data_IF_505911245045
#
_entry.id   IF_505911245045
#
_cell.length_a   1.000
_cell.length_b   1.000
_cell.length_c   1.000
_cell.angle_alpha   90.00
_cell.angle_beta   90.00
_cell.angle_gamma   90.00
#
_symmetry.space_group_name_H-M   'P 1'
#
loop_
_entity.id
_entity.type
_entity.pdbx_description
1 polymer ?
#
# COMPACT_ATOMS: atom_id res chain seq x y z
N UNK A 1 -31.60 30.61 46.09
CA UNK A 1 -31.88 29.27 45.44
C UNK A 1 -32.10 29.53 43.77
N UNK A 2 -31.54 29.09 42.84
CA UNK A 2 -31.26 29.30 41.38
C UNK A 2 -33.23 29.05 40.65
N UNK A 3 -33.59 29.71 40.00
CA UNK A 3 -34.41 29.35 39.59
C UNK A 3 -34.40 27.90 38.26
N UNK A 4 -35.73 27.45 38.37
CA UNK A 4 -35.58 25.99 37.62
C UNK A 4 -35.05 26.58 35.94
N UNK A 5 -35.17 27.33 35.50
CA UNK A 5 -35.14 28.33 34.16
C UNK A 5 -33.42 28.87 34.36
N UNK A 6 -33.18 29.12 35.29
CA UNK A 6 -31.54 28.84 35.47
C UNK A 6 -30.61 27.77 35.69
N UNK A 7 -31.82 27.10 36.10
CA UNK A 7 -30.83 25.23 36.28
C UNK A 7 -30.92 24.98 35.01
N UNK A 8 -31.60 24.94 34.07
CA UNK A 8 -31.45 24.39 32.78
C UNK A 8 -31.15 25.43 31.57
N UNK A 9 -30.89 26.68 31.93
CA UNK A 9 -29.98 26.89 31.08
C UNK A 9 -28.86 26.85 31.12
N UNK A 10 -28.14 26.99 32.40
CA UNK A 10 -26.65 26.29 33.12
C UNK A 10 -27.03 24.95 32.16
N UNK A 11 -27.48 23.91 32.37
CA UNK A 11 -27.40 22.23 31.81
C UNK A 11 -27.45 22.60 30.46
N UNK A 12 -27.72 23.35 29.57
CA UNK A 12 -27.65 22.99 28.34
C UNK A 12 -26.88 24.34 27.46
N UNK A 13 -26.42 25.28 28.28
CA UNK A 13 -25.34 26.37 28.19
C UNK A 13 -23.62 25.42 27.95
N UNK A 14 -23.30 25.00 29.14
CA UNK A 14 -22.15 24.18 29.08
C UNK A 14 -22.04 22.56 28.00
N UNK A 15 -22.65 21.56 27.41
CA UNK A 15 -22.29 21.20 26.51
C UNK A 15 -22.41 21.77 25.22
N UNK A 16 -23.44 22.41 24.97
CA UNK A 16 -23.11 23.48 23.77
C UNK A 16 -21.77 24.35 23.57
N UNK A 17 -21.27 24.86 24.61
CA UNK A 17 -20.35 25.98 24.72
C UNK A 17 -19.31 24.78 24.44
N UNK A 18 -19.12 23.54 25.40
CA UNK A 18 -18.04 22.77 25.17
C UNK A 18 -17.66 22.31 23.35
N UNK A 19 -19.26 21.64 22.70
CA UNK A 19 -19.63 21.59 21.53
C UNK A 19 -19.23 22.73 20.52
N UNK A 20 -19.33 24.05 20.41
CA UNK A 20 -18.91 24.75 19.44
C UNK A 20 -17.46 25.31 19.88
N UNK A 21 -17.28 25.29 21.20
CA UNK A 21 -15.34 25.57 21.41
C UNK A 21 -14.87 24.21 20.62
N UNK A 22 -15.20 23.07 19.74
CA UNK A 22 -14.56 21.81 19.31
C UNK A 22 -14.84 21.86 18.31
N UNK A 23 -15.57 22.25 18.13
CA UNK A 23 -16.18 22.59 16.31
C UNK A 23 -15.42 23.74 15.71
N UNK A 24 -15.23 24.79 16.97
CA UNK A 24 -14.45 26.02 16.09
C UNK A 24 -12.84 25.62 16.24
N UNK A 25 -12.56 25.12 17.12
CA UNK A 25 -11.26 24.22 16.94
C UNK A 25 -11.19 23.61 15.44
N UNK A 26 -11.60 22.95 15.96
CA UNK A 26 -11.78 21.78 14.08
C UNK A 26 -11.40 22.93 12.99
N UNK A 27 -12.16 24.06 13.15
CA UNK A 27 -12.02 25.07 11.87
C UNK A 27 -11.21 25.94 12.04
N UNK A 28 -10.57 26.32 12.92
CA UNK A 28 -9.44 27.32 13.52
C UNK A 28 -8.08 26.97 11.96
N UNK A 29 -7.50 27.91 11.42
CA UNK A 29 -6.79 27.73 10.61
C UNK A 29 -5.59 26.86 11.07
N UNK A 30 -4.90 26.20 10.28
CA UNK A 30 -3.35 25.21 10.99
C UNK A 30 -2.73 25.71 9.46
N UNK A 31 -1.38 25.53 9.86
CA UNK A 31 0.07 25.22 8.88
C UNK A 31 0.83 24.33 9.08
N UNK A 32 1.59 24.03 8.20
CA UNK A 32 2.48 23.03 8.29
C UNK A 32 3.80 23.91 8.86
N UNK A 33 4.65 23.36 9.80
CA UNK A 33 5.45 24.41 10.52
C UNK A 33 6.99 23.67 10.44
N UNK A 34 7.04 22.19 10.60
CA UNK A 34 8.34 21.25 9.64
C UNK A 34 7.65 20.13 9.20
N UNK A 35 8.77 20.06 8.77
CA UNK A 35 8.79 18.27 7.76
C UNK A 35 10.31 17.54 7.81
N UNK A 36 9.54 16.82 8.50
CA UNK A 36 10.61 15.70 9.18
C UNK A 36 10.75 14.26 8.33
N UNK A 37 12.30 13.93 7.63
CA UNK A 37 11.89 12.45 7.25
C UNK A 37 13.38 11.58 7.99
N UNK A 38 13.14 9.95 7.97
CA UNK A 38 13.82 9.09 8.57
C UNK A 38 14.35 7.91 8.03
N UNK A 39 15.31 7.57 7.78
CA UNK A 39 15.72 6.75 7.03
C UNK A 39 16.84 6.01 7.91
N UNK A 40 16.93 4.58 6.92
CA UNK A 40 18.24 3.72 7.09
C UNK A 40 18.91 3.98 5.77
N UNK A 41 20.52 4.30 6.04
CA UNK A 41 21.21 3.83 4.65
C UNK A 41 21.68 2.73 4.36
N UNK A 42 21.67 1.49 5.06
CA UNK A 42 21.28 0.10 4.12
C UNK A 42 20.37 -0.59 4.94
N UNK A 43 19.92 -1.88 4.15
CA UNK A 43 19.83 -3.28 5.77
C UNK A 43 20.21 -3.32 6.71
N UNK A 44 21.57 -3.56 6.62
CA UNK A 44 22.58 -3.81 7.81
C UNK A 44 22.35 -2.66 8.94
N UNK A 45 22.13 -1.73 8.53
CA UNK A 45 21.74 -0.45 9.58
C UNK A 45 20.09 -0.23 10.21
N UNK A 46 19.29 -1.19 9.17
CA UNK A 46 18.05 -1.25 9.72
C UNK A 46 17.37 -2.51 10.73
N UNK A 47 16.98 -2.13 12.16
CA UNK A 47 16.50 -3.40 12.78
C UNK A 47 16.10 -4.23 11.62
N UNK A 48 14.86 -3.82 11.00
CA UNK A 48 13.95 -4.35 10.16
C UNK A 48 14.18 -4.37 8.50
N UNK A 49 13.47 -5.58 7.85
CA UNK A 49 13.57 -5.57 6.69
C UNK A 49 12.49 -5.89 6.03
N UNK A 50 12.05 -5.12 4.74
CA UNK A 50 12.68 -4.15 3.76
C UNK A 50 12.70 -2.74 4.75
N UNK A 51 13.52 -1.74 5.05
CA UNK A 51 13.45 -0.68 5.66
C UNK A 51 12.72 0.55 4.58
N UNK A 52 12.21 1.56 5.57
CA UNK A 52 11.35 2.24 4.95
C UNK A 52 11.81 3.69 5.07
N UNK A 53 11.46 4.67 4.33
CA UNK A 53 11.75 6.05 4.46
C UNK A 53 10.22 6.29 5.21
N UNK A 54 9.98 7.09 6.25
CA UNK A 54 9.08 7.76 6.93
C UNK A 54 8.96 9.28 6.74
N UNK A 55 8.62 10.19 6.73
CA UNK A 55 8.53 11.59 6.90
C UNK A 55 7.32 11.63 8.16
N UNK A 56 7.19 12.63 8.33
CA UNK A 56 6.33 13.29 9.52
C UNK A 56 6.52 14.96 9.16
N UNK A 57 5.13 14.98 9.18
CA UNK A 57 4.51 16.81 8.98
C UNK A 57 3.62 17.16 10.43
N UNK A 58 4.56 18.38 10.73
CA UNK A 58 4.10 18.60 12.14
C UNK A 58 3.34 19.93 11.47
N UNK A 59 2.14 21.01 12.78
CA UNK A 59 1.61 21.84 12.48
C UNK A 59 1.69 22.85 13.61
N UNK A 60 1.22 23.81 13.49
CA UNK A 60 1.15 25.20 14.67
C UNK A 60 0.16 24.68 15.35
N UNK A 61 -1.06 23.42 15.19
CA UNK A 61 -2.13 23.31 16.27
C UNK A 61 -1.64 21.97 16.62
N UNK A 62 -0.10 21.60 16.66
CA UNK A 62 0.41 20.08 17.42
C UNK A 62 0.11 19.21 17.19
N UNK A 63 -0.73 18.77 16.03
CA UNK A 63 -1.16 17.86 15.04
C UNK A 63 0.16 17.51 14.27
N UNK A 64 0.31 15.99 14.21
CA UNK A 64 1.29 16.01 13.26
C UNK A 64 0.52 14.30 12.48
N UNK A 65 0.85 14.09 11.16
CA UNK A 65 0.98 13.14 10.05
C UNK A 65 1.96 12.76 9.52
N UNK A 66 2.16 11.40 9.37
CA UNK A 66 2.78 10.48 9.18
C UNK A 66 2.94 9.60 8.17
N UNK A 67 4.27 10.06 7.19
CA UNK A 67 3.83 9.23 5.89
C UNK A 67 4.82 8.29 5.45
N UNK A 68 5.09 7.27 4.51
CA UNK A 68 6.00 6.42 4.18
C UNK A 68 6.04 6.39 2.41
N UNK A 69 7.53 6.00 2.50
CA UNK A 69 7.68 5.10 1.15
C UNK A 69 8.97 4.78 1.12
N UNK A 70 9.41 3.75 -0.09
CA UNK A 70 10.04 3.00 -0.11
C UNK A 70 10.64 2.69 -1.86
N UNK A 71 11.62 2.20 -2.27
CA UNK A 71 13.03 1.70 -2.03
C UNK A 71 13.93 1.96 -1.81
N UNK A 72 14.49 3.84 -1.96
CA UNK A 72 15.39 4.97 -2.42
C UNK A 72 15.88 5.43 -1.14
N UNK A 73 15.54 5.39 -0.31
CA UNK A 73 15.71 6.08 1.20
C UNK A 73 16.31 7.22 1.18
N UNK A 74 18.01 7.36 0.31
CA UNK A 74 18.31 8.74 0.36
C UNK A 74 17.83 9.64 -0.68
N UNK A 75 17.34 9.23 -1.42
CA UNK A 75 17.01 9.78 -2.98
C UNK A 75 15.56 10.30 -2.84
N UNK A 76 14.49 9.60 -2.26
CA UNK A 76 13.55 9.70 -1.62
C UNK A 76 13.29 11.13 -0.09
N UNK A 77 14.06 10.55 0.71
CA UNK A 77 14.40 11.56 1.59
C UNK A 77 15.16 13.33 1.51
N UNK A 78 15.90 13.28 -0.08
CA UNK A 78 16.56 14.46 -0.31
C UNK A 78 15.16 15.36 -1.51
N UNK A 79 14.51 14.42 -2.15
CA UNK A 79 13.61 14.94 -2.74
C UNK A 79 12.13 15.73 -1.86
N UNK A 80 12.11 14.74 -1.15
CA UNK A 80 11.12 15.32 0.38
C UNK A 80 11.80 16.85 0.50
N UNK A 81 12.90 17.18 0.82
CA UNK A 81 13.08 18.08 1.28
C UNK A 81 13.80 19.39 0.07
N UNK A 82 13.63 18.54 -1.02
CA UNK A 82 13.47 19.65 -2.16
C UNK A 82 11.98 20.88 -2.11
N UNK A 83 11.03 19.56 -2.34
CA UNK A 83 9.93 20.19 -2.20
C UNK A 83 9.47 20.60 -0.62
N UNK A 84 9.97 20.76 0.20
CA UNK A 84 9.14 20.98 1.61
C UNK A 84 8.86 22.26 1.64
N UNK A 85 10.24 23.35 1.35
CA UNK A 85 10.04 24.23 1.05
C UNK A 85 8.52 25.29 0.96
N UNK A 86 8.15 24.22 -0.14
CA UNK A 86 6.78 24.85 -0.45
C UNK A 86 5.40 24.87 0.16
N UNK A 87 5.68 23.99 1.20
CA UNK A 87 4.46 23.26 1.84
C UNK A 87 4.68 24.51 3.03
N UNK A 88 5.59 24.64 3.77
CA UNK A 88 5.54 25.19 4.96
C UNK A 88 4.70 26.31 4.83
N UNK A 89 3.91 27.01 5.62
CA UNK A 89 2.92 27.90 6.05
C UNK A 89 1.49 27.59 5.32
N UNK A 90 1.68 26.15 4.70
CA UNK A 90 -0.06 25.94 4.00
C UNK A 90 -0.57 25.58 4.92
N UNK A 91 -2.48 25.60 4.69
CA UNK A 91 -2.92 24.57 5.18
C UNK A 91 -3.05 22.87 4.87
N UNK A 92 -2.36 21.83 6.09
CA UNK A 92 -2.35 20.40 5.30
C UNK A 92 -3.45 19.87 4.74
N UNK A 93 -4.73 20.51 5.19
CA UNK A 93 -5.93 19.79 4.84
C UNK A 93 -6.75 19.93 3.48
N UNK A 94 -5.58 21.20 2.86
CA UNK A 94 -6.11 21.48 1.36
C UNK A 94 -5.15 20.30 0.32
N UNK A 95 -5.63 18.83 0.53
CA UNK A 95 -4.70 17.83 0.00
C UNK A 95 -5.00 17.75 -1.42
N UNK A 96 -5.84 17.96 -2.24
CA UNK A 96 -5.95 18.10 -3.40
C UNK A 96 -5.14 18.93 -4.42
N UNK A 97 -5.48 20.18 -3.63
CA UNK A 97 -4.55 21.33 -3.60
C UNK A 97 -3.17 21.56 -4.02
N UNK A 98 -2.42 20.57 -2.50
CA UNK A 98 -0.86 20.37 -2.14
C UNK A 98 -0.74 19.31 -3.13
N UNK A 99 -1.20 18.29 -3.27
CA UNK A 99 -1.46 17.27 -4.34
C UNK A 99 -0.60 17.78 -5.71
N UNK A 100 -1.88 18.52 -6.14
CA UNK A 100 -1.90 18.58 -7.73
C UNK A 100 -0.62 20.17 -8.11
N UNK A 101 -0.69 21.45 -6.85
CA UNK A 101 0.71 21.95 -6.96
C UNK A 101 2.20 21.14 -6.74
N UNK A 102 2.47 19.79 -5.85
CA UNK A 102 3.62 19.12 -6.59
C UNK A 102 3.78 18.53 -7.27
N UNK A 103 2.57 17.71 -7.89
CA UNK A 103 2.21 17.10 -8.99
C UNK A 103 3.21 17.98 -10.68
N UNK A 104 2.77 19.16 -10.52
CA UNK A 104 2.96 20.36 -11.54
C UNK A 104 4.31 20.46 -11.39
N UNK A 105 4.77 20.31 -9.95
CA UNK A 105 6.39 20.84 -9.46
C UNK A 105 7.23 19.61 -10.21
N UNK A 106 7.06 18.87 -10.35
CA UNK A 106 7.38 17.30 -10.99
C UNK A 106 7.72 17.34 -12.54
N UNK A 107 6.79 18.05 -13.66
CA UNK A 107 6.26 18.16 -14.63
C UNK A 107 7.13 17.86 -15.53
N UNK A 108 8.39 17.32 -15.35
CA UNK A 108 9.28 16.54 -16.38
C UNK A 108 9.71 15.07 -16.34
N UNK A 109 8.77 14.43 -15.53
CA UNK A 109 9.34 13.35 -14.47
C UNK A 109 8.31 12.41 -13.95
N UNK A 110 6.85 12.94 -14.18
CA UNK A 110 5.28 12.46 -13.39
C UNK A 110 5.17 10.97 -13.75
N UNK A 111 5.99 10.90 -14.70
CA UNK A 111 5.65 8.79 -15.25
C UNK A 111 5.47 8.06 -13.83
N UNK A 112 6.18 8.62 -12.76
CA UNK A 112 6.64 7.18 -11.72
C UNK A 112 7.98 8.20 -11.09
N UNK A 113 8.37 6.41 -10.56
CA UNK A 113 9.51 6.94 -9.63
C UNK A 113 9.53 7.81 -8.53
N UNK A 114 11.10 8.57 -8.27
CA UNK A 114 11.31 9.24 -6.75
C UNK A 114 9.90 9.75 -6.50
N UNK A 115 9.91 10.67 -7.84
CA UNK A 115 8.69 12.21 -7.49
C UNK A 115 7.37 11.77 -7.07
N UNK A 116 6.70 10.51 -7.60
CA UNK A 116 5.85 9.85 -7.51
C UNK A 116 5.59 9.53 -6.34
N UNK A 117 6.73 8.64 -5.74
CA UNK A 117 7.15 8.02 -4.67
C UNK A 117 7.02 9.03 -3.39
N UNK A 118 7.40 10.37 -3.50
CA UNK A 118 7.54 11.17 -2.28
C UNK A 118 6.11 12.45 -2.53
N UNK A 119 5.46 12.36 -3.84
CA UNK A 119 4.10 12.91 -3.62
C UNK A 119 3.14 11.57 -3.06
N UNK A 120 3.20 10.53 -2.95
CA UNK A 120 2.19 9.62 -2.41
C UNK A 120 2.57 9.69 -0.77
N UNK A 121 4.19 9.81 -0.63
CA UNK A 121 3.78 9.89 1.09
C UNK A 121 3.95 11.07 1.66
N UNK A 122 3.86 12.20 0.95
CA UNK A 122 3.17 13.42 1.61
C UNK A 122 1.84 13.44 1.61
N UNK A 123 1.03 12.83 0.65
CA UNK A 123 -0.49 12.62 0.77
C UNK A 123 -0.84 11.68 1.75
N UNK A 124 -0.19 10.64 1.93
CA UNK A 124 -0.24 9.87 2.91
C UNK A 124 -0.46 10.54 4.57
N UNK A 125 0.97 11.53 4.45
CA UNK A 125 0.79 12.37 5.92
C UNK A 125 -0.44 13.11 5.75
N UNK A 126 -0.31 13.65 4.91
CA UNK A 126 -1.35 14.95 4.90
C UNK A 126 -3.09 14.45 5.29
N UNK A 127 -3.15 12.78 4.63
CA UNK A 127 -4.71 12.46 5.33
C UNK A 127 -4.20 11.90 6.73
N UNK A 128 -3.49 11.44 6.88
CA UNK A 128 -3.32 11.16 8.26
C UNK A 128 -3.50 12.29 9.40
N UNK A 129 -2.93 13.04 8.52
CA UNK A 129 -2.84 14.43 10.10
C UNK A 129 -4.73 14.80 9.73
N UNK A 130 -5.11 15.22 8.59
CA UNK A 130 -6.73 15.06 8.50
C UNK A 130 -7.07 14.60 9.34
N UNK A 131 -6.96 13.25 9.23
CA UNK A 131 -8.11 12.27 10.26
C UNK A 131 -7.82 12.53 11.93
N UNK A 132 -6.34 12.95 11.98
CA UNK A 132 -6.25 13.05 13.50
C UNK A 132 -6.63 14.68 14.39
N UNK A 133 -6.55 15.30 13.09
CA UNK A 133 -7.28 16.92 13.16
C UNK A 133 -8.71 16.95 13.61
N UNK A 134 -9.40 15.88 12.82
CA UNK A 134 -10.79 15.61 12.89
C UNK A 134 -11.43 14.51 13.93
N UNK A 135 -10.16 13.97 14.42
CA UNK A 135 -10.58 12.72 15.44
C UNK A 135 -11.22 11.16 15.04
N UNK A 136 -10.77 11.07 13.55
CA UNK A 136 -11.29 10.30 12.99
C UNK A 136 -10.54 9.41 12.33
N UNK A 137 -10.48 8.07 12.09
CA UNK A 137 -10.33 7.47 11.11
C UNK A 137 -10.48 7.43 9.33
N UNK A 138 -9.65 7.24 8.71
CA UNK A 138 -9.10 8.11 7.50
C UNK A 138 -10.18 7.12 6.75
N UNK A 139 -10.86 6.15 6.75
CA UNK A 139 -11.81 5.42 5.90
C UNK A 139 -13.41 5.87 6.15
N UNK A 140 -13.30 6.36 7.38
CA UNK A 140 -14.88 7.33 7.58
C UNK A 140 -14.48 8.88 6.58
N UNK A 141 -13.37 9.52 6.32
CA UNK A 141 -13.63 10.71 5.31
C UNK A 141 -13.49 10.60 3.98
N UNK A 142 -13.20 8.96 3.69
CA UNK A 142 -13.31 8.73 1.91
C UNK A 142 -14.49 7.61 1.81
N UNK A 143 -15.93 7.62 2.47
CA UNK A 143 -16.70 6.69 2.75
C UNK A 143 -17.17 5.95 3.58
N UNK A 144 -16.43 5.20 4.69
CA UNK A 144 -17.42 4.69 5.98
C UNK A 144 -17.05 3.26 5.18
N UNK A 145 -16.91 2.30 6.28
CA UNK A 145 -17.16 0.71 6.10
C UNK A 145 -18.16 0.01 4.73
N UNK A 146 -17.56 0.16 3.76
CA UNK A 146 -18.09 -0.56 2.52
C UNK A 146 -17.81 -2.29 2.60
N UNK A 147 -16.83 -2.09 3.47
CA UNK A 147 -16.42 -3.98 4.00
C UNK A 147 -15.97 -3.99 5.35
N UNK A 148 -16.59 -4.43 6.26
CA UNK A 148 -16.02 -4.18 7.59
C UNK A 148 -14.58 -5.41 8.14
N UNK A 149 -14.86 -6.09 6.52
CA UNK A 149 -13.67 -7.35 7.37
C UNK A 149 -13.27 -7.51 5.59
N UNK A 150 -11.51 -7.13 5.38
CA UNK A 150 -11.16 -7.56 3.92
C UNK A 150 -10.11 -8.82 3.78
N UNK A 151 -10.94 -9.49 3.22
CA UNK A 151 -9.85 -11.10 2.76
C UNK A 151 -8.47 -10.77 2.59
N UNK A 152 -7.49 -11.43 2.70
CA UNK A 152 -6.10 -12.06 2.53
C UNK A 152 -5.72 -12.53 1.81
N UNK A 153 -4.60 -12.27 0.41
CA UNK A 153 -3.51 -12.99 0.96
C UNK A 153 -2.31 -13.11 1.27
N UNK A 154 -1.29 -13.88 1.28
CA UNK A 154 -0.16 -13.33 1.80
C UNK A 154 1.34 -13.83 0.33
N UNK A 155 1.83 -12.85 0.56
CA UNK A 155 2.99 -12.53 -0.22
C UNK A 155 4.52 -13.63 0.51
N UNK A 156 5.35 -14.45 -0.09
CA UNK A 156 6.32 -15.38 1.17
C UNK A 156 7.27 -14.98 0.60
N UNK A 157 7.71 -13.40 1.38
CA UNK A 157 9.43 -12.97 1.50
C UNK A 157 10.05 -13.76 2.31
N UNK A 158 11.16 -14.46 2.32
CA UNK A 158 12.09 -14.92 3.20
C UNK A 158 11.84 -14.96 4.89
N UNK A 159 10.99 -16.15 5.47
CA UNK A 159 10.59 -15.91 6.99
C UNK A 159 11.03 -17.60 7.59
N UNK A 160 10.31 -17.96 7.54
CA UNK A 160 10.70 -19.63 8.46
C UNK A 160 10.83 -20.43 7.30
N UNK A 161 10.07 -20.26 6.55
CA UNK A 161 10.08 -21.48 4.82
C UNK A 161 10.78 -20.70 4.12
N UNK A 162 10.93 -21.70 3.10
CA UNK A 162 11.50 -21.35 1.76
C UNK A 162 10.35 -21.52 0.67
N UNK A 163 9.55 -20.95 -0.14
CA UNK A 163 8.58 -21.20 -0.52
C UNK A 163 9.08 -22.16 -2.12
N UNK A 164 10.33 -22.13 -2.31
CA UNK A 164 10.62 -22.81 -3.49
C UNK A 164 10.66 -24.40 -3.82
N UNK A 165 11.20 -24.41 -1.55
CA UNK A 165 11.41 -26.18 -1.29
C UNK A 165 9.72 -26.80 -0.36
N UNK A 166 9.34 -25.59 0.25
CA UNK A 166 8.57 -26.17 1.32
C UNK A 166 7.36 -25.09 1.78
N UNK A 167 6.69 -24.80 0.39
CA UNK A 167 5.41 -23.93 0.36
C UNK A 167 4.26 -24.46 0.76
N UNK A 168 4.57 -25.81 1.02
CA UNK A 168 3.07 -26.81 1.73
C UNK A 168 3.36 -26.18 3.00
N UNK A 169 4.21 -26.09 3.49
CA UNK A 169 4.23 -25.61 5.12
C UNK A 169 4.20 -23.80 5.66
N UNK A 170 4.78 -23.05 4.62
CA UNK A 170 4.05 -21.88 4.59
C UNK A 170 2.58 -22.25 4.73
N UNK A 171 1.60 -22.66 3.83
CA UNK A 171 0.55 -22.42 3.74
C UNK A 171 -0.40 -23.06 4.49
N UNK A 172 0.31 -24.16 5.14
CA UNK A 172 -0.21 -24.98 6.75
C UNK A 172 -0.09 -23.99 7.50
N UNK A 173 0.40 -23.35 7.65
CA UNK A 173 1.10 -22.39 8.83
C UNK A 173 -0.03 -20.93 8.60
N UNK A 174 -0.29 -20.67 7.35
CA UNK A 174 -0.81 -19.64 7.02
C UNK A 174 -2.76 -19.83 7.50
N UNK A 175 -3.21 -21.15 6.92
CA UNK A 175 -4.43 -21.50 7.35
C UNK A 175 -4.53 -21.77 9.09
N UNK A 176 -3.44 -22.66 9.15
CA UNK A 176 -3.89 -23.08 10.91
C UNK A 176 -3.70 -21.52 11.93
N UNK A 177 -2.84 -20.87 11.42
CA UNK A 177 -2.64 -19.66 12.89
C UNK A 177 -3.65 -18.20 11.78
N UNK A 178 -4.13 -18.33 10.83
CA UNK A 178 -4.31 -16.83 10.45
C UNK A 178 -5.87 -17.03 9.50
N UNK A 179 -5.35 -18.42 9.25
CA UNK A 179 -6.84 -18.22 8.25
C UNK A 179 -7.07 -17.71 6.96
N UNK A 180 -5.39 -17.85 6.48
CA UNK A 180 -5.42 -17.04 5.10
C UNK A 180 -5.68 -18.56 4.11
N UNK A 181 -5.76 -18.31 3.39
CA UNK A 181 -6.06 -19.27 2.18
C UNK A 181 -5.54 -18.94 0.86
N UNK A 182 -4.87 -17.98 0.68
CA UNK A 182 -4.47 -17.32 -0.65
C UNK A 182 -2.46 -16.81 -0.55
N UNK A 183 -2.08 -17.07 -0.96
CA UNK A 183 -0.72 -16.68 -1.33
C UNK A 183 -0.06 -16.61 -2.78
N UNK A 184 0.75 -16.00 -2.78
CA UNK A 184 1.76 -15.30 -3.60
C UNK A 184 3.15 -15.71 -3.37
N UNK A 185 4.06 -16.82 -4.91
CA UNK A 185 4.86 -16.89 -4.61
C UNK A 185 5.42 -16.56 -6.40
N UNK A 186 7.03 -16.28 -6.44
CA UNK A 186 7.70 -15.55 -7.61
C UNK A 186 8.49 -17.12 -8.09
N UNK A 187 8.17 -18.05 -8.44
CA UNK A 187 9.48 -19.37 -8.48
C UNK A 187 9.90 -19.24 -9.92
N UNK A 188 9.64 -18.42 -10.72
CA UNK A 188 10.30 -17.81 -12.52
C UNK A 188 11.50 -16.91 -12.53
N UNK A 189 11.36 -16.44 -11.02
CA UNK A 189 12.73 -15.04 -10.91
C UNK A 189 14.63 -15.57 -11.35
N UNK A 190 14.33 -16.86 -10.54
CA UNK A 190 15.56 -17.30 -10.87
C UNK A 190 15.91 -17.90 -12.06
N UNK A 191 14.81 -18.62 -13.14
CA UNK A 191 15.07 -18.53 -14.65
C UNK A 191 15.22 -17.38 -15.35
N UNK A 192 14.22 -15.98 -15.04
CA UNK A 192 14.73 -14.76 -15.44
C UNK A 192 15.58 -14.58 -15.19
N UNK A 193 16.63 -14.42 -14.34
CA UNK A 193 17.75 -13.84 -13.57
C UNK A 193 19.16 -14.52 -14.61
N UNK A 194 19.28 -16.27 -14.80
CA UNK A 194 20.03 -16.87 -15.29
C UNK A 194 19.52 -16.57 -16.87
N UNK A 195 18.68 -16.32 -17.39
CA UNK A 195 18.20 -16.10 -18.98
C UNK A 195 18.59 -14.91 -19.13
N UNK A 196 19.00 -13.70 -18.67
CA UNK A 196 18.96 -12.45 -18.65
C UNK A 196 17.46 -11.41 -19.02
N UNK A 197 16.43 -12.64 -18.72
CA UNK A 197 15.14 -12.11 -19.18
C UNK A 197 14.64 -12.37 -20.40
N UNK A 198 15.38 -13.00 -21.67
CA UNK A 198 15.57 -13.34 -22.80
C UNK A 198 15.11 -14.69 -23.32
N UNK A 199 14.75 -15.09 -22.59
CA UNK A 199 14.52 -16.43 -23.18
C UNK A 199 13.98 -17.43 -21.81
N UNK A 200 12.80 -18.37 -21.78
CA UNK A 200 12.70 -19.55 -21.14
C UNK A 200 12.70 -20.94 -21.95
N UNK A 201 13.54 -21.99 -20.75
CA UNK A 201 13.31 -23.43 -21.63
C UNK A 201 12.63 -24.21 -20.55
N UNK A 202 11.99 -25.33 -21.38
CA UNK A 202 10.85 -26.42 -20.98
C UNK A 202 11.50 -26.76 -19.69
N UNK A 203 13.01 -27.23 -19.33
CA UNK A 203 13.84 -27.10 -17.91
C UNK A 203 13.61 -25.93 -16.94
N UNK A 204 13.65 -25.03 -17.44
CA UNK A 204 13.46 -23.98 -16.08
C UNK A 204 11.85 -23.81 -15.84
N UNK A 205 10.78 -24.30 -16.86
CA UNK A 205 9.44 -23.83 -16.45
C UNK A 205 8.88 -25.49 -15.66
N UNK A 206 10.04 -26.36 -15.86
CA UNK A 206 9.42 -28.09 -14.88
C UNK A 206 9.64 -27.61 -13.76
N UNK A 207 11.04 -26.67 -13.64
CA UNK A 207 11.94 -26.41 -12.43
C UNK A 207 11.08 -25.04 -11.36
N UNK A 208 10.37 -24.45 -12.21
CA UNK A 208 9.68 -23.27 -11.80
C UNK A 208 8.26 -23.53 -11.34
N UNK A 209 7.75 -24.57 -11.86
CA UNK A 209 6.70 -25.55 -11.66
C UNK A 209 6.39 -26.42 -10.12
N UNK A 210 7.53 -26.67 -9.69
CA UNK A 210 7.99 -27.26 -8.44
C UNK A 210 6.71 -27.33 -7.08
N UNK A 211 6.66 -25.68 -7.02
CA UNK A 211 6.35 -25.16 -5.66
C UNK A 211 4.81 -25.02 -6.05
N UNK A 212 4.40 -24.94 -6.91
CA UNK A 212 2.98 -24.72 -7.69
C UNK A 212 2.23 -25.95 -7.69
N UNK A 213 2.95 -26.55 -8.43
CA UNK A 213 2.82 -28.60 -8.07
C UNK A 213 2.73 -29.09 -6.46
N UNK A 214 3.37 -28.65 -5.85
CA UNK A 214 3.29 -29.10 -4.11
C UNK A 214 1.86 -28.39 -3.80
N UNK A 215 1.92 -26.89 -4.20
CA UNK A 215 0.61 -26.34 -3.36
C UNK A 215 -0.46 -27.33 -4.25
N UNK A 216 -0.86 -27.33 -5.44
CA UNK A 216 -2.05 -28.45 -5.40
C UNK A 216 -2.22 -29.42 -5.44
N UNK A 217 -0.79 -30.43 -4.92
CA UNK A 217 -0.60 -31.67 -4.40
C UNK A 217 -1.24 -31.91 -2.86
N UNK A 218 -0.80 -30.63 -2.29
CA UNK A 218 -1.25 -30.80 -0.93
C UNK A 218 -2.77 -29.98 -0.70
N UNK A 219 -3.35 -29.26 -1.58
CA UNK A 219 -4.36 -28.60 -1.10
C UNK A 219 -5.54 -28.56 -2.12
N UNK A 220 -5.17 -28.98 -2.96
CA UNK A 220 -6.36 -29.03 -4.42
C UNK A 220 -6.55 -27.48 -4.62
N UNK A 221 -8.11 -27.09 -4.96
CA UNK A 221 -8.68 -25.83 -4.76
C UNK A 221 -9.14 -25.64 -3.90
N UNK A 222 -8.50 -25.65 -2.73
CA UNK A 222 -9.30 -24.59 -1.46
C UNK A 222 -8.43 -24.05 -1.10
N UNK A 223 -7.24 -23.44 -2.20
CA UNK A 223 -6.27 -22.65 -1.86
C UNK A 223 -6.25 -21.77 -3.09
N UNK A 224 -6.06 -20.12 -2.92
CA UNK A 224 -5.70 -19.40 -4.22
C UNK A 224 -4.22 -19.30 -4.30
N UNK A 225 -3.67 -19.42 -5.63
CA UNK A 225 -2.02 -19.39 -5.60
C UNK A 225 -2.06 -18.49 -6.90
N UNK A 226 -1.70 -16.87 -6.58
CA UNK A 226 -1.01 -16.06 -6.71
C UNK A 226 0.63 -16.37 -7.69
N UNK A 227 0.67 -16.02 -8.90
CA UNK A 227 2.37 -16.14 -9.63
C UNK A 227 2.26 -14.77 -9.93
N UNK A 228 3.91 -14.59 -9.31
CA UNK A 228 4.75 -12.64 -9.40
C UNK A 228 5.08 -13.57 -10.32
N UNK A 229 5.80 -12.15 -10.89
CA UNK A 229 6.95 -12.52 -12.30
C UNK A 229 8.15 -11.42 -12.60
N UNK A 230 7.54 -10.01 -11.23
CA UNK A 230 8.38 -9.01 -11.48
C UNK A 230 8.44 -8.10 -12.77
N UNK A 231 7.73 -8.24 -13.36
CA UNK A 231 7.91 -7.24 -15.13
C UNK A 231 9.18 -8.24 -15.98
N UNK A 232 9.14 -9.15 -15.79
CA UNK A 232 11.15 -9.99 -15.90
C UNK A 232 10.86 -10.54 -17.39
N UNK A 233 9.36 -11.19 -18.07
CA UNK A 233 9.43 -11.63 -19.38
C UNK A 233 9.48 -10.90 -20.25
N UNK A 234 9.67 -11.01 -21.64
CA UNK A 234 9.11 -11.00 -22.66
C UNK A 234 7.94 -11.45 -23.30
N UNK A 235 7.50 -10.94 -24.48
CA UNK A 235 5.80 -11.79 -24.68
C UNK A 235 6.07 -12.80 -25.18
N UNK A 236 6.73 -13.47 -25.91
CA UNK A 236 7.29 -14.88 -26.37
C UNK A 236 7.38 -16.01 -25.33
N UNK A 237 7.78 -15.18 -23.88
CA UNK A 237 8.22 -16.73 -22.68
C UNK A 237 7.38 -16.69 -21.94
N UNK A 238 6.38 -15.21 -21.60
CA UNK A 238 5.06 -14.83 -20.86
C UNK A 238 4.05 -16.03 -21.25
N UNK A 239 4.01 -16.04 -22.67
CA UNK A 239 2.91 -16.91 -22.99
C UNK A 239 3.09 -18.18 -22.84
N UNK A 240 4.52 -18.82 -22.82
CA UNK A 240 4.80 -19.64 -23.12
C UNK A 240 4.76 -20.37 -21.09
N UNK A 241 4.89 -19.68 -20.37
CA UNK A 241 4.94 -19.89 -18.88
C UNK A 241 3.20 -19.57 -18.96
N UNK A 242 2.62 -18.74 -19.03
CA UNK A 242 1.13 -18.93 -19.29
C UNK A 242 0.25 -20.25 -19.41
N UNK A 243 0.74 -20.71 -20.99
CA UNK A 243 0.20 -21.98 -20.70
C UNK A 243 0.66 -23.32 -19.72
N UNK A 244 2.23 -22.95 -19.91
CA UNK A 244 2.16 -24.31 -18.40
C UNK A 244 1.58 -24.05 -17.08
N UNK A 245 0.92 -23.10 -16.72
CA UNK A 245 0.36 -22.31 -15.49
C UNK A 245 -0.86 -23.21 -15.67
N UNK A 246 -1.80 -23.25 -16.81
CA UNK A 246 -3.31 -22.95 -17.08
C UNK A 246 -3.93 -24.18 -16.37
N UNK A 247 -2.36 -25.45 -15.84
CA UNK A 247 -3.39 -26.76 -15.26
C UNK A 247 -3.54 -26.53 -13.95
N UNK A 248 -2.81 -25.73 -13.42
CA UNK A 248 -3.01 -25.11 -11.86
C UNK A 248 -3.90 -24.36 -11.31
N UNK A 249 -4.59 -23.90 -12.76
CA UNK A 249 -5.50 -22.63 -12.68
C UNK A 249 -5.47 -21.04 -11.15
N UNK A 250 -4.16 -20.97 -11.23
CA UNK A 250 -3.40 -19.93 -10.37
C UNK A 250 -4.89 -18.58 -10.30
N UNK A 251 -4.79 -18.16 -9.48
CA UNK A 251 -5.67 -17.01 -9.33
C UNK A 251 -5.43 -15.71 -10.31
N UNK A 252 -4.40 -15.23 -9.96
CA UNK A 252 -3.69 -14.53 -11.30
C UNK A 252 -2.07 -14.68 -11.70
N UNK A 253 -1.48 -14.16 -13.03
CA UNK A 253 -0.43 -14.36 -13.19
C UNK A 253 -0.29 -12.66 -12.94
N UNK A 254 0.73 -11.97 -12.09
CA UNK A 254 1.11 -10.91 -12.02
C UNK A 254 2.63 -10.38 -12.58
N UNK A 255 2.14 -8.87 -13.15
CA UNK A 255 2.71 -8.69 -13.75
C UNK A 255 4.09 -9.06 -14.65
N UNK A 256 3.69 -10.18 -15.32
CA UNK A 256 4.51 -10.99 -16.55
C UNK A 256 5.27 -9.61 -17.49
N UNK A 257 4.70 -8.85 -17.92
CA UNK A 257 5.64 -8.58 -18.68
C UNK A 257 5.71 -6.46 -18.26
N UNK A 258 6.91 -6.25 -18.78
CA UNK A 258 6.97 -4.37 -17.93
C UNK A 258 5.74 -3.72 -18.67
N UNK A 259 5.35 -2.97 -17.53
CA UNK A 259 4.19 -1.96 -17.97
C UNK A 259 4.34 -0.87 -18.62
N UNK A 260 3.20 -0.60 -19.34
CA UNK A 260 3.74 0.49 -20.64
C UNK A 260 3.57 0.58 -22.54
N UNK A 261 3.47 -1.30 -22.53
CA UNK A 261 3.11 -1.84 -23.57
C UNK A 261 1.84 -2.74 -23.35
N UNK A 262 1.00 -1.68 -23.42
CA UNK A 262 -0.55 -2.63 -23.00
C UNK A 262 -1.22 -3.02 -24.37
N UNK A 263 -0.74 -3.18 -25.59
CA UNK A 263 -0.44 -4.31 -26.36
C UNK A 263 -0.03 -5.34 -26.44
N UNK A 264 1.56 -5.32 -26.03
CA UNK A 264 1.50 -6.38 -25.79
C UNK A 264 1.11 -7.61 -23.93
N UNK A 265 0.44 -6.61 -23.24
CA UNK A 265 -0.45 -7.12 -22.41
C UNK A 265 -1.85 -7.97 -22.64
N UNK A 266 -2.10 -6.90 -24.17
CA UNK A 266 -3.34 -7.56 -24.74
C UNK A 266 -3.53 -8.83 -25.47
N UNK A 267 -2.28 -9.15 -26.20
CA UNK A 267 -1.22 -10.18 -26.64
C UNK A 267 -1.60 -11.25 -25.83
N UNK A 268 -0.94 -10.87 -24.89
CA UNK A 268 -0.82 -11.94 -23.84
C UNK A 268 -1.83 -12.56 -23.48
N UNK A 269 -3.13 -11.82 -22.71
CA UNK A 269 -4.54 -11.74 -22.97
C UNK A 269 -5.36 -12.83 -23.97
N UNK A 270 -4.93 -12.48 -24.69
CA UNK A 270 -5.77 -13.40 -26.01
C UNK A 270 -5.04 -14.45 -25.55
N UNK A 271 -3.45 -14.88 -25.57
CA UNK A 271 -2.94 -16.20 -25.55
C UNK A 271 -3.39 -17.11 -24.47
N UNK A 272 -3.83 -16.39 -23.28
CA UNK A 272 -4.36 -17.58 -22.37
C UNK A 272 -6.17 -17.06 -21.83
N UNK A 273 -6.39 -18.48 -21.29
CA UNK A 273 -7.93 -18.10 -20.05
C UNK A 273 -7.22 -17.30 -18.84
N UNK A 274 -5.91 -17.47 -18.56
CA UNK A 274 -5.52 -17.13 -17.10
C UNK A 274 -5.91 -15.68 -16.91
N UNK A 275 -6.39 -15.13 -15.96
CA UNK A 275 -6.44 -13.73 -15.24
C UNK A 275 -5.04 -13.46 -15.01
N UNK A 276 -5.29 -12.20 -15.86
CA UNK A 276 -3.65 -11.16 -15.57
C UNK A 276 -4.22 -10.01 -14.36
N UNK A 277 -2.96 -9.27 -13.67
CA UNK A 277 -3.34 -8.32 -13.04
C UNK A 277 -1.87 -7.71 -13.23
N UNK A 278 -1.82 -6.19 -12.95
CA UNK A 278 -0.55 -5.62 -13.39
C UNK A 278 -0.76 -4.18 -12.50
N UNK A 279 0.31 -3.56 -12.17
CA UNK A 279 0.11 -2.71 -11.63
C UNK A 279 0.69 -1.85 -10.42
N UNK A 280 1.29 -2.55 -9.98
CA UNK A 280 2.49 -2.02 -8.69
C UNK A 280 3.06 -1.08 -8.57
N UNK A 281 3.63 -1.16 -10.67
CA UNK A 281 4.62 -0.31 -11.02
C UNK A 281 4.53 1.00 -11.74
N UNK A 282 2.78 0.69 -11.11
CA UNK A 282 2.28 2.20 -11.95
C UNK A 282 2.04 3.27 -11.11
N UNK A 283 1.73 4.42 -12.21
CA UNK A 283 1.79 5.36 -11.54
C UNK A 283 0.80 6.66 -11.95
N UNK A 284 -0.13 7.72 -11.11
CA UNK A 284 -1.24 8.28 -11.78
C UNK A 284 -2.34 7.38 -12.56
N UNK A 285 -3.26 7.68 -12.06
CA UNK A 285 -4.64 7.55 -12.70
C UNK A 285 -4.70 7.75 -14.29
N UNK A 286 -3.75 8.36 -14.97
CA UNK A 286 -3.79 8.22 -16.93
C UNK A 286 -2.97 6.84 -17.53
N UNK A 287 -2.04 6.50 -16.40
CA UNK A 287 -1.58 5.22 -16.45
C UNK A 287 -2.59 3.80 -16.64
N UNK A 288 -3.24 4.10 -15.57
CA UNK A 288 -4.61 2.83 -14.95
C UNK A 288 -5.26 3.18 -15.94
N UNK A 289 -5.87 3.86 -16.75
CA UNK A 289 -6.56 4.68 -17.77
C UNK A 289 -6.49 3.78 -18.93
N UNK A 290 -5.12 4.00 -19.38
CA UNK A 290 -4.67 3.47 -20.85
C UNK A 290 -4.53 1.93 -20.34
N UNK A 291 -3.79 1.38 -18.99
CA UNK A 291 -4.34 -0.15 -18.79
C UNK A 291 -5.73 -0.78 -18.93
N UNK A 292 -7.08 -0.01 -18.34
CA UNK A 292 -7.98 -0.26 -18.55
C UNK A 292 -8.67 -0.10 -19.86
N UNK A 293 -7.98 0.54 -20.61
CA UNK A 293 -8.76 0.44 -22.04
C UNK A 293 -8.58 -0.39 -23.06
N UNK A 294 -7.08 -1.13 -22.36
CA UNK A 294 -7.11 -2.54 -23.04
C UNK A 294 -7.35 -3.89 -23.22
N UNK A 295 -8.92 -3.36 -22.10
CA UNK A 295 -9.11 -4.45 -21.32
C UNK A 295 -8.64 -5.94 -21.24
N UNK A 296 -7.38 -5.80 -20.81
CA UNK A 296 -6.32 -6.95 -20.68
C UNK A 296 -6.89 -6.63 -18.88
N UNK A 297 -6.59 -6.72 -17.79
CA UNK A 297 -6.73 -6.81 -16.46
C UNK A 297 -8.17 -7.43 -16.39
N UNK A 298 -8.02 -8.24 -15.22
CA UNK A 298 -8.81 -8.71 -14.63
C UNK A 298 -9.29 -8.20 -13.12
N UNK A 299 -8.36 -7.65 -12.32
CA UNK A 299 -8.50 -7.19 -11.52
C UNK A 299 -7.38 -5.70 -11.52
N UNK A 300 -7.26 -5.06 -10.86
CA UNK A 300 -6.42 -3.58 -10.21
C UNK A 300 -5.71 -3.51 -9.48
N UNK A 301 -4.22 -3.25 -9.74
CA UNK A 301 -3.29 -3.79 -8.69
C UNK A 301 -2.79 -2.19 -8.42
N UNK A 302 -2.55 -1.80 -7.19
CA UNK A 302 -1.45 -0.43 -7.24
C UNK A 302 -1.33 -0.27 -6.14
N UNK A 303 0.01 0.22 -5.73
CA UNK A 303 0.36 0.44 -4.56
C UNK A 303 0.51 1.88 -4.05
N UNK A 304 0.02 1.83 -2.43
CA UNK A 304 -0.29 3.38 -2.46
C UNK A 304 0.25 4.22 -2.35
N UNK A 305 1.46 3.88 -1.96
CA UNK A 305 2.90 4.21 -1.73
C UNK A 305 3.43 4.91 -3.21
N UNK A 306 3.58 4.39 -4.41
CA UNK A 306 3.97 4.27 -5.18
C UNK A 306 2.91 5.36 -6.23
N UNK A 307 1.68 4.85 -6.44
CA UNK A 307 0.54 5.33 -7.09
C UNK A 307 0.33 6.68 -7.27
N UNK A 308 0.56 7.45 -6.33
CA UNK A 308 0.37 8.73 -5.85
C UNK A 308 0.21 8.98 -4.94
N UNK A 309 0.11 8.56 -3.71
CA UNK A 309 -0.82 8.46 -2.28
C UNK A 309 -2.71 8.04 -2.36
N UNK A 310 -3.12 8.33 -1.44
CA UNK A 310 -4.51 7.89 -1.27
C UNK A 310 -5.46 8.58 -1.82
N UNK A 311 -4.88 9.70 -2.20
CA UNK A 311 -5.73 10.54 -3.07
C UNK A 311 -5.69 10.35 -4.28
N UNK A 312 -4.89 9.57 -5.49
CA UNK A 312 -4.46 9.44 -6.43
C UNK A 312 -5.29 7.86 -6.62
N UNK A 313 -5.37 6.86 -5.20
CA UNK A 313 -5.45 5.61 -5.27
C UNK A 313 -7.26 5.53 -5.32
N UNK A 314 -7.59 6.02 -4.60
CA UNK A 314 -9.63 6.36 -4.12
C UNK A 314 -9.94 6.76 -6.28
N UNK A 315 -9.07 7.39 -6.93
CA UNK A 315 -9.48 7.74 -8.09
C UNK A 315 -9.15 6.67 -9.23
N UNK A 316 -8.15 5.55 -8.94
CA UNK A 316 -8.15 4.81 -9.84
C UNK A 316 -8.76 3.56 -9.25
N UNK A 317 -9.58 3.47 -8.04
CA UNK A 317 -10.30 2.86 -7.56
C UNK A 317 -11.45 2.94 -8.27
N UNK A 318 -11.62 4.35 -8.58
CA UNK A 318 -13.10 4.72 -9.06
C UNK A 318 -13.13 4.45 -10.58
N UNK A 319 -12.24 4.76 -11.03
CA UNK A 319 -11.84 4.01 -12.83
C UNK A 319 -12.20 2.52 -12.84
N UNK A 320 -11.75 2.03 -11.90
CA UNK A 320 -11.92 0.14 -11.65
C UNK A 320 -13.56 0.08 -11.26
N UNK A 321 -13.99 0.87 -10.79
CA UNK A 321 -15.31 0.44 -10.44
C UNK A 321 -16.25 0.49 -11.43
N UNK A 322 -16.09 1.76 -12.19
CA UNK A 322 -16.87 2.16 -13.69
C UNK A 322 -16.30 1.26 -14.60
N UNK A 323 -15.45 0.73 -14.86
CA UNK A 323 -15.34 -0.88 -15.38
C UNK A 323 -16.32 -2.05 -14.99
N UNK A 324 -16.59 -2.28 -14.07
CA UNK A 324 -16.76 -3.52 -13.07
C UNK A 324 -16.01 -4.47 -12.67
N UNK A 325 -14.27 -4.28 -12.53
CA UNK A 325 -13.42 -4.17 -11.98
C UNK A 325 -12.88 -4.53 -10.53
N UNK A 326 -12.69 -5.57 -9.92
CA UNK A 326 -12.27 -5.34 -8.29
C UNK A 326 -10.92 -4.63 -8.54
N UNK A 327 -10.42 -4.64 -6.97
CA UNK A 327 -9.37 -4.02 -7.00
C UNK A 327 -8.72 -4.93 -5.72
N UNK A 328 -6.95 -4.90 -6.24
CA UNK A 328 -6.65 -6.01 -4.99
C UNK A 328 -5.19 -5.45 -4.96
N UNK A 329 -5.15 -4.36 -3.72
CA UNK A 329 -3.97 -3.38 -3.63
C UNK A 329 -2.90 -4.74 -3.19
N UNK A 330 -1.76 -3.99 -4.10
CA UNK A 330 -0.16 -4.37 -3.47
C UNK A 330 0.12 -3.66 -2.43
N UNK A 331 0.42 -4.77 -1.15
CA UNK A 331 1.31 -3.99 -0.17
C UNK A 331 2.63 -4.72 0.45
N UNK A 332 2.93 -5.18 -0.28
CA UNK A 332 4.89 -5.52 0.08
C UNK A 332 5.35 -4.66 0.25
N UNK A 333 5.47 -3.48 0.98
CA UNK A 333 6.22 -2.84 2.02
C UNK A 333 6.20 -2.16 2.90
N UNK A 334 6.01 -1.36 3.40
CA UNK A 334 6.33 -0.38 4.91
C UNK A 334 4.86 -0.24 5.37
N UNK A 335 5.03 -0.60 7.14
CA UNK A 335 3.34 -0.40 7.95
C UNK A 335 2.40 0.62 7.42
N UNK A 336 2.74 1.45 6.94
CA UNK A 336 1.79 2.46 6.42
C UNK A 336 1.33 2.09 5.42
N UNK A 337 1.91 1.50 4.29
CA UNK A 337 1.25 1.11 3.21
C UNK A 337 0.39 -0.08 3.87
N UNK A 338 0.29 -0.81 4.50
CA UNK A 338 -0.46 -1.79 5.02
C UNK A 338 -1.92 -0.63 5.88
N UNK A 339 -1.56 -0.15 6.66
CA UNK A 339 -2.47 0.95 7.00
C UNK A 339 -3.53 1.55 5.85
N UNK A 340 -2.73 2.45 4.99
CA UNK A 340 -3.85 2.97 4.21
C UNK A 340 -4.32 2.12 3.41
N UNK A 341 -3.54 0.99 2.81
CA UNK A 341 -4.63 0.18 2.13
C UNK A 341 -5.50 -0.75 2.87
N UNK A 342 -5.64 -0.86 4.01
CA UNK A 342 -6.79 -1.24 4.80
C UNK A 342 -7.68 -0.22 4.75
N UNK A 343 -7.65 1.07 5.41
CA UNK A 343 -8.48 2.44 5.07
C UNK A 343 -9.27 2.39 3.88
N UNK A 344 -8.22 1.95 2.33
CA UNK A 344 -8.86 2.14 1.61
C UNK A 344 -9.96 1.09 1.06
N UNK A 345 -9.42 -0.42 1.00
CA UNK A 345 -9.95 -1.65 1.06
C UNK A 345 -11.35 -1.63 1.91
N UNK A 346 -11.12 -1.06 3.10
CA UNK A 346 -12.59 -0.79 3.83
C UNK A 346 -13.49 0.04 3.51
N UNK A 347 -13.06 0.96 2.46
CA UNK A 347 -13.97 2.27 2.13
C UNK A 347 -14.55 1.60 0.81
N UNK A 348 -14.07 0.99 -0.16
CA UNK A 348 -13.94 0.77 -1.53
C UNK A 348 -14.77 -0.33 -1.87
N UNK A 349 -16.02 -0.21 -2.55
CA UNK A 349 -17.28 -1.49 -2.71
C UNK A 349 -16.52 -2.75 -3.67
N UNK A 350 -15.89 -2.23 -4.49
CA UNK A 350 -15.37 -3.30 -5.44
C UNK A 350 -14.10 -3.41 -5.15
N UNK A 351 -13.66 -4.22 -3.76
CA UNK A 351 -12.25 -4.78 -3.27
C UNK A 351 -12.77 -6.13 -3.48
N UNK A 352 -12.04 -6.86 -4.21
CA UNK A 352 -11.96 -8.08 -4.12
C UNK A 352 -11.22 -9.07 -2.63
N UNK A 353 -9.59 -8.69 -2.67
CA UNK A 353 -8.60 -9.24 -1.91
C UNK A 353 -7.53 -8.37 -1.68
N UNK A 354 -6.94 -8.16 -0.61
CA UNK A 354 -5.87 -7.38 0.11
C UNK A 354 -4.82 -8.34 0.21
N UNK A 355 -3.40 -7.61 -0.23
CA UNK A 355 -1.93 -8.08 -0.03
C UNK A 355 -1.76 -8.22 1.47
N UNK A 356 -1.05 -9.29 1.76
CA UNK A 356 -0.20 -9.41 3.47
C UNK A 356 0.94 -9.50 3.63
N UNK A 357 1.81 -9.76 4.31
CA UNK A 357 3.20 -10.30 4.63
C UNK A 357 3.33 -10.74 5.35
N UNK A 358 3.33 -12.21 5.88
CA UNK A 358 3.64 -12.86 7.38
C UNK A 358 5.06 -12.56 8.13
N UNK A 359 5.80 -12.14 7.36
CA UNK A 359 7.00 -11.84 7.67
C UNK A 359 6.92 -10.45 8.51
N UNK A 360 6.14 -9.57 7.66
CA UNK A 360 5.92 -8.02 8.20
C UNK A 360 5.25 -8.44 9.88
N UNK A 361 4.24 -8.25 9.45
CA UNK A 361 3.32 -8.67 10.80
C UNK A 361 3.76 -9.71 12.07
N UNK A 362 4.20 -10.71 11.39
CA UNK A 362 4.62 -11.39 12.79
C UNK A 362 6.25 -10.83 12.99
N UNK A 363 7.10 -10.30 12.57
CA UNK A 363 8.30 -10.19 13.01
C UNK A 363 8.85 -8.54 12.64
N UNK A 364 8.46 -8.16 11.43
CA UNK A 364 9.13 -6.73 11.16
C UNK A 364 8.50 -5.47 11.88
N UNK A 365 7.05 -5.08 12.17
CA UNK A 365 5.99 -4.70 12.58
C UNK A 365 6.23 -4.55 13.96
N UNK A 366 6.37 -5.57 14.31
CA UNK A 366 6.28 -6.01 15.75
C UNK A 366 7.58 -5.51 16.89
N UNK A 367 8.89 -4.84 15.63
CA UNK A 367 9.88 -4.25 16.39
C UNK A 367 9.77 -2.70 16.25
N UNK A 368 9.02 -2.25 15.53
CA UNK A 368 8.87 -0.74 15.04
C UNK A 368 7.61 0.02 15.40
N UNK A 369 6.08 -0.67 15.74
CA UNK A 369 5.41 -0.50 16.17
C UNK A 369 4.66 -0.85 17.40
N UNK A 370 3.86 -0.01 17.95
CA UNK A 370 2.79 -0.02 18.77
C UNK A 370 1.83 -1.11 18.17
N UNK A 371 1.27 -2.27 19.09
CA UNK A 371 0.09 -3.12 18.64
C UNK A 371 -0.26 -3.06 16.99
N UNK A 372 0.59 -3.55 16.39
CA UNK A 372 0.68 -3.25 15.04
C UNK A 372 -0.30 -4.19 14.44
N UNK A 373 -1.39 -3.80 13.76
CA UNK A 373 -2.64 -4.57 13.22
C UNK A 373 -1.89 -5.97 12.43
N UNK A 374 -2.60 -6.72 12.41
CA UNK A 374 -2.50 -8.34 12.27
C UNK A 374 -3.87 -8.88 11.74
N UNK A 375 -3.34 -9.89 10.75
CA UNK A 375 -4.35 -10.76 9.94
C UNK A 375 -5.33 -11.28 11.25
N UNK A 376 -6.46 -11.63 11.08
CA UNK A 376 -7.52 -12.74 11.45
C UNK A 376 -8.62 -13.44 11.22
N UNK A 377 -8.64 -15.09 10.81
CA UNK A 377 -9.53 -15.71 9.94
C UNK A 377 -9.44 -15.53 8.77
N UNK A 378 -8.31 -14.68 8.31
CA UNK A 378 -8.37 -15.13 6.85
C UNK A 378 -8.44 -13.18 6.27
N UNK A 379 -8.96 -12.55 7.11
CA UNK A 379 -9.41 -10.81 6.81
C UNK A 379 -8.31 -9.96 7.71
N UNK A 380 -8.57 -9.08 7.69
CA UNK A 380 -8.21 -8.00 8.23
C UNK A 380 -8.86 -6.55 8.32
N UNK A 381 -9.19 -6.28 9.78
CA UNK A 381 -10.34 -4.96 10.26
C UNK A 381 -9.63 -4.01 10.64
N UNK A 382 -10.03 -3.10 9.86
CA UNK A 382 -9.56 -1.34 9.79
C UNK A 382 -9.47 -1.26 11.56
N UNK A 383 -8.37 0.00 12.05
CA UNK A 383 -8.24 0.55 12.97
C UNK A 383 -9.65 1.79 12.99
N UNK A 384 -9.70 1.78 14.80
CA UNK A 384 -11.05 3.09 14.56
C UNK A 384 -10.13 4.19 15.26
N UNK A 385 -8.81 4.41 15.36
CA UNK A 385 -8.22 5.02 15.97
C UNK A 385 -8.37 6.03 14.67
N UNK A 386 -7.92 7.58 15.37
CA UNK A 386 -7.99 8.60 14.52
C UNK A 386 -6.76 8.84 13.46
N UNK A 387 -6.53 9.59 12.23
CA UNK A 387 -5.85 9.41 11.05
C UNK A 387 -6.10 7.52 10.78
N UNK A 388 -4.72 7.05 10.14
CA UNK A 388 -4.54 5.90 9.78
C UNK A 388 -4.25 4.71 11.30
N UNK A 389 -3.93 5.55 12.18
CA UNK A 389 -4.28 4.19 13.42
C UNK A 389 -2.45 3.94 13.63
N UNK A 390 -2.03 4.25 13.19
CA UNK A 390 -0.67 3.03 12.83
C UNK A 390 0.21 4.40 14.30
N UNK A 391 0.82 3.52 15.24
CA UNK A 391 1.92 4.46 16.01
C UNK A 391 3.25 3.78 15.62
N UNK A 392 4.39 4.58 15.56
CA UNK A 392 5.74 3.96 15.60
C UNK A 392 6.37 4.86 17.02
N UNK A 393 6.99 2.82 17.46
CA UNK A 393 7.81 3.30 18.96
C UNK A 393 8.65 4.59 18.53
N UNK A 394 8.95 5.11 19.84
CA UNK A 394 10.31 5.79 19.63
C UNK A 394 11.39 5.85 19.66
N UNK A 395 11.84 4.72 19.94
CA UNK A 395 12.99 3.95 20.19
C UNK A 395 13.50 3.48 18.16
N UNK A 396 12.23 2.97 17.60
CA UNK A 396 12.06 3.15 16.64
C UNK A 396 12.32 3.86 15.39
N UNK A 397 11.55 5.00 15.84
CA UNK A 397 11.65 6.67 15.31
C UNK A 397 13.18 7.05 15.22
N UNK A 398 13.52 6.78 16.47
CA UNK A 398 15.04 7.86 16.92
C UNK A 398 16.02 6.34 17.05
N UNK A 399 15.85 5.50 16.39
CA UNK A 399 17.13 4.14 16.05
C UNK A 399 18.45 4.70 15.88
N UNK A 400 19.52 4.66 17.05
CA UNK A 400 20.63 4.85 16.71
C UNK A 400 21.67 4.82 15.20
N UNK A 401 21.05 3.82 14.55
CA UNK A 401 21.87 4.24 13.09
C UNK A 401 20.73 5.26 11.94
N UNK A 402 19.46 5.73 12.66
CA UNK A 402 18.49 6.22 11.40
C UNK A 402 19.31 7.85 11.05
N UNK A 403 18.96 8.16 9.94
CA UNK A 403 19.45 9.39 9.17
C UNK A 403 17.95 10.42 9.76
N UNK A 404 18.17 11.16 10.25
CA UNK A 404 17.10 12.29 10.02
C UNK A 404 17.61 13.28 9.15
N UNK A 405 16.36 13.82 8.56
CA UNK A 405 16.91 15.34 8.06
C UNK A 405 15.26 16.62 8.57
N UNK A 406 15.41 17.77 8.20
CA UNK A 406 14.48 18.54 8.93
C UNK A 406 14.50 19.60 7.87
N UNK A 407 13.08 20.19 7.62
CA UNK A 407 12.99 21.18 7.08
C UNK A 407 11.81 21.93 7.55
N UNK A 408 11.90 23.37 8.09
CA UNK A 408 10.98 24.17 9.16
C UNK A 408 10.94 25.68 8.82
N UNK A 409 10.51 26.47 9.34
CA UNK A 409 10.88 28.00 9.56
C UNK A 409 11.95 28.28 10.24
N UNK A 410 13.30 28.45 9.17
CA UNK A 410 14.71 29.27 9.81
C UNK A 410 13.93 30.53 10.48
#
# INVERSE_FOLDING_TARGET
MLSRREFVAGMLATPLAAAYSSYAATLAPMKITRIETVYWKTRDDAPFWPHWTWLKIDTDAGVSGIGETYPRNPVEAAMVHNVAPSLIGRDPRDIERIWADLYRTFDFQIAGGTEMRVLSALDLALWDLLGKSLNAPVYRLIGGKANPRVRLYNTCFPYKYDFNREPEKIMRELIDTRGIKGIKIWPFDGAAQRNKNEYITWQDIDQALIPVRKLRDGFGDEIEIAIEFHAQWNLTSAIRIAHALELYKPMWLEDMLMPGNFDQYHQLAMATSLPLIAGERMAGKMQFERMLESRTPKYVMFDVTWCGGLTEARKIAALADAQELPIAPHTAGGPLLFYASTHLTTASPNVWIQESCQRFYEHDWPLMLEDPIAPKDGCIEVPEESGFGMRIKPEAWNHPASIHAVTDHG
#
